data_IF_695177087871
#
_entry.id   IF_695177087871
#
_cell.length_a   1.000
_cell.length_b   1.000
_cell.length_c   1.000
_cell.angle_alpha   90.00
_cell.angle_beta   90.00
_cell.angle_gamma   90.00
#
_symmetry.space_group_name_H-M   'P 1'
#
loop_
_entity.id
_entity.type
_entity.pdbx_description
1 polymer ?
#
# COMPACT_ATOMS: atom_id res chain seq x y z
N UNK A 1 27.96 -58.44 0.96
CA UNK A 1 27.83 -59.93 0.61
C UNK A 1 25.99 -59.86 0.84
N UNK A 2 25.28 -60.27 0.08
CA UNK A 2 23.66 -60.75 0.03
C UNK A 2 23.88 -61.74 0.52
N UNK A 3 22.75 -61.78 1.66
CA UNK A 3 21.46 -62.95 1.60
C UNK A 3 20.51 -62.16 2.67
N UNK A 4 19.10 -62.64 2.56
CA UNK A 4 18.40 -63.38 1.80
C UNK A 4 17.03 -63.48 2.02
N UNK A 5 16.23 -63.25 1.63
CA UNK A 5 14.51 -63.20 1.44
C UNK A 5 14.23 -64.85 2.32
N UNK A 6 12.90 -64.91 2.94
CA UNK A 6 11.94 -66.47 2.68
C UNK A 6 10.87 -65.87 3.79
N UNK A 7 9.72 -64.92 3.18
CA UNK A 7 8.22 -65.87 2.86
C UNK A 7 7.57 -67.33 4.29
N UNK A 8 6.28 -67.09 4.73
CA UNK A 8 5.66 -67.87 4.82
C UNK A 8 4.17 -66.94 5.45
N UNK A 9 2.82 -67.13 5.08
CA UNK A 9 1.95 -68.11 4.31
C UNK A 9 1.02 -68.37 4.44
N UNK A 10 0.08 -68.18 3.99
CA UNK A 10 -1.53 -68.82 3.93
C UNK A 10 -2.56 -68.18 4.96
N UNK A 11 -3.50 -67.70 4.14
CA UNK A 11 -4.81 -67.58 3.46
C UNK A 11 -5.61 -68.76 4.55
N UNK A 12 -7.09 -68.52 4.68
CA UNK A 12 -8.16 -69.14 4.72
C UNK A 12 -9.68 -68.49 5.01
N UNK A 13 -10.54 -68.41 4.20
CA UNK A 13 -12.00 -67.75 4.36
C UNK A 13 -12.73 -68.99 4.71
N UNK A 14 -13.92 -68.50 5.62
CA UNK A 14 -15.20 -68.86 5.80
C UNK A 14 -16.09 -68.44 6.54
N UNK A 15 -16.97 -67.10 5.94
CA UNK A 15 -18.03 -66.87 6.45
C UNK A 15 -18.83 -67.71 8.21
N UNK A 16 -19.05 -66.92 8.60
CA UNK A 16 -21.06 -67.07 9.09
C UNK A 16 -21.40 -65.88 9.32
N UNK A 17 -22.91 -65.60 9.31
CA UNK A 17 -23.40 -64.46 9.49
C UNK A 17 -24.18 -64.55 10.24
N UNK A 18 -24.27 -63.33 11.40
CA UNK A 18 -25.56 -62.93 12.52
C UNK A 18 -25.78 -61.01 12.39
N UNK A 19 -26.61 -60.50 12.02
CA UNK A 19 -27.02 -59.50 11.97
C UNK A 19 -27.35 -58.75 13.48
N UNK A 20 -27.40 -57.83 13.87
CA UNK A 20 -28.37 -57.18 14.85
C UNK A 20 -27.59 -55.55 14.94
N UNK A 21 -28.91 -54.96 14.08
CA UNK A 21 -28.93 -53.62 13.98
C UNK A 21 -28.46 -52.78 15.50
N UNK A 22 -27.19 -51.70 15.91
CA UNK A 22 -27.31 -50.71 16.76
C UNK A 22 -26.72 -49.49 16.31
N UNK A 23 -27.36 -48.53 15.48
CA UNK A 23 -27.19 -47.34 15.46
C UNK A 23 -26.46 -46.05 16.04
N UNK A 24 -25.06 -46.10 16.06
CA UNK A 24 -25.13 -44.98 16.95
C UNK A 24 -23.73 -44.37 16.00
N UNK A 25 -24.24 -43.27 15.15
CA UNK A 25 -23.77 -42.27 14.31
C UNK A 25 -22.63 -41.36 15.44
N UNK A 26 -21.55 -42.13 15.08
CA UNK A 26 -20.28 -41.00 15.45
C UNK A 26 -20.61 -39.77 14.55
N UNK A 27 -20.78 -38.77 15.45
CA UNK A 27 -20.87 -37.18 14.92
C UNK A 27 -19.50 -37.01 14.02
N UNK A 28 -19.53 -36.58 12.89
CA UNK A 28 -18.74 -35.65 11.94
C UNK A 28 -17.88 -34.73 12.75
N UNK A 29 -16.22 -34.77 13.23
CA UNK A 29 -15.54 -33.82 13.82
C UNK A 29 -15.76 -32.70 12.55
N UNK A 30 -16.56 -31.83 12.89
CA UNK A 30 -16.85 -30.58 11.93
C UNK A 30 -15.41 -29.87 11.98
N UNK A 31 -14.67 -29.70 11.50
CA UNK A 31 -13.28 -28.62 11.25
C UNK A 31 -13.75 -27.03 11.76
N UNK A 32 -13.53 -26.68 13.30
CA UNK A 32 -14.03 -25.19 13.52
C UNK A 32 -13.44 -24.62 12.41
N UNK A 33 -14.58 -23.45 12.28
CA UNK A 33 -14.31 -22.56 10.88
C UNK A 33 -12.98 -21.51 11.71
N UNK A 34 -12.14 -22.19 10.40
CA UNK A 34 -11.03 -20.75 10.23
C UNK A 34 -11.76 -19.24 10.88
N UNK A 35 -11.28 -18.96 11.83
CA UNK A 35 -10.97 -17.58 11.78
C UNK A 35 -10.56 -16.49 10.91
N UNK A 36 -11.53 -15.33 10.44
CA UNK A 36 -11.25 -14.72 9.41
C UNK A 36 -10.19 -13.91 9.39
N UNK A 37 -8.87 -14.42 8.91
CA UNK A 37 -7.57 -13.90 8.76
C UNK A 37 -7.78 -12.54 8.31
N UNK A 38 -7.34 -11.80 9.70
CA UNK A 38 -7.25 -10.23 9.50
C UNK A 38 -5.83 -9.81 8.85
N UNK A 39 -6.11 -9.11 7.77
CA UNK A 39 -5.30 -8.69 6.71
C UNK A 39 -4.53 -7.75 6.81
N UNK A 40 -2.72 -7.99 7.44
CA UNK A 40 -2.54 -6.63 7.97
C UNK A 40 -1.76 -6.22 6.36
N UNK A 41 -1.89 -4.66 6.06
CA UNK A 41 -1.33 -4.20 5.38
C UNK A 41 -0.30 -3.10 5.76
N UNK A 42 1.03 -3.05 4.50
CA UNK A 42 2.17 -2.09 4.76
C UNK A 42 1.81 -0.61 4.15
N UNK A 43 1.80 0.38 4.73
CA UNK A 43 1.87 1.84 4.44
C UNK A 43 3.00 1.92 4.15
N UNK A 44 3.36 3.25 3.83
CA UNK A 44 4.46 4.16 3.66
C UNK A 44 4.12 5.60 4.19
N UNK A 45 4.92 6.18 4.64
CA UNK A 45 5.10 8.17 5.06
C UNK A 45 6.43 8.60 4.20
N UNK A 46 5.94 9.70 3.69
CA UNK A 46 6.35 10.74 2.94
C UNK A 46 6.69 11.86 3.26
N UNK A 47 7.90 12.06 3.14
CA UNK A 47 8.27 13.85 3.01
C UNK A 47 9.97 13.32 2.70
N UNK A 48 9.78 12.97 1.30
CA UNK A 48 11.01 11.63 0.98
C UNK A 48 10.46 10.52 2.20
N UNK A 49 11.12 9.19 1.93
CA UNK A 49 10.95 7.92 2.51
C UNK A 49 11.34 8.26 4.54
N UNK A 50 10.23 8.56 5.19
CA UNK A 50 11.01 8.97 6.51
C UNK A 50 11.00 7.84 7.32
N UNK A 51 12.36 7.87 8.05
CA UNK A 51 12.77 6.10 8.94
C UNK A 51 12.34 7.03 10.54
N UNK A 52 12.06 6.16 11.12
CA UNK A 52 12.02 6.41 12.78
C UNK A 52 11.05 6.95 13.36
N UNK A 53 10.10 7.26 12.67
CA UNK A 53 8.98 8.21 13.30
C UNK A 53 8.26 6.72 13.43
N UNK A 54 8.00 6.95 15.17
CA UNK A 54 6.84 6.25 15.78
C UNK A 54 5.25 6.24 15.32
N UNK A 55 4.86 4.70 15.58
CA UNK A 55 3.48 4.53 14.71
C UNK A 55 2.89 4.16 15.87
N UNK A 56 1.43 4.21 15.88
CA UNK A 56 -0.05 3.35 16.92
C UNK A 56 -0.61 3.19 15.87
N UNK A 57 -1.90 2.22 16.03
CA UNK A 57 -2.71 1.65 15.49
C UNK A 57 -3.48 1.03 16.43
N UNK A 58 -4.85 0.39 16.30
CA UNK A 58 -5.43 -0.02 17.32
C UNK A 58 -4.71 -1.54 17.43
N UNK A 59 -4.39 -2.22 16.28
CA UNK A 59 -3.73 -4.17 16.42
C UNK A 59 -1.82 -3.72 16.07
N UNK A 60 -1.36 -2.29 15.59
CA UNK A 60 -0.41 -2.29 15.67
C UNK A 60 0.61 -1.50 15.90
N UNK A 61 2.20 -1.35 16.20
CA UNK A 61 2.67 -0.04 16.76
C UNK A 61 4.14 -0.64 16.51
N UNK A 62 5.28 0.37 16.29
CA UNK A 62 6.50 0.60 16.05
C UNK A 62 7.32 1.93 15.59
N UNK A 63 8.19 1.47 14.69
CA UNK A 63 8.67 2.45 14.40
C UNK A 63 9.19 2.71 12.72
N UNK A 64 8.86 3.24 11.21
CA UNK A 64 8.81 3.51 10.30
C UNK A 64 9.91 2.85 10.04
N UNK A 65 10.23 1.57 8.76
CA UNK A 65 12.02 1.40 8.62
C UNK A 65 12.38 2.54 7.35
N UNK A 66 13.66 2.41 6.94
CA UNK A 66 14.33 2.69 6.23
C UNK A 66 13.12 3.51 4.92
N UNK A 67 12.49 2.49 4.62
CA UNK A 67 11.52 3.02 3.05
C UNK A 67 10.23 3.79 3.71
N UNK A 68 10.16 4.21 4.73
CA UNK A 68 9.37 4.84 5.58
C UNK A 68 8.17 3.70 5.95
N UNK A 69 7.94 2.57 5.98
CA UNK A 69 6.91 1.65 6.20
C UNK A 69 6.61 1.38 7.72
N UNK A 70 5.48 1.40 7.89
CA UNK A 70 4.59 0.84 8.92
C UNK A 70 3.27 0.05 8.51
N UNK A 71 2.82 -0.77 9.58
CA UNK A 71 2.30 -1.75 9.40
C UNK A 71 0.37 -1.58 10.07
N UNK A 72 -0.57 -1.67 8.90
CA UNK A 72 -1.73 -1.27 9.67
C UNK A 72 -2.87 -2.94 8.91
N UNK A 73 -4.26 -2.86 10.13
CA UNK A 73 -5.32 -3.72 9.76
C UNK A 73 -6.29 -2.60 8.92
N UNK A 74 -7.17 -2.71 7.89
CA UNK A 74 -8.04 -1.85 7.37
C UNK A 74 -8.79 -0.89 7.98
N UNK A 75 -9.29 0.27 7.87
CA UNK A 75 -10.05 1.24 8.78
C UNK A 75 -9.77 1.31 10.11
N UNK A 76 -8.59 1.63 10.38
CA UNK A 76 -7.63 1.60 11.07
C UNK A 76 -7.37 3.20 11.17
N UNK A 77 -7.18 3.62 12.46
CA UNK A 77 -6.55 5.05 12.46
C UNK A 77 -5.50 4.92 12.70
N UNK A 78 -4.74 5.63 12.65
CA UNK A 78 -3.04 5.87 12.95
C UNK A 78 -3.04 6.54 13.45
N UNK A 79 -1.62 7.22 14.15
CA UNK A 79 -1.38 8.50 14.89
C UNK A 79 0.58 8.21 15.29
N UNK A 80 1.22 9.12 14.14
CA UNK A 80 2.56 9.31 14.28
C UNK A 80 3.17 9.95 15.36
N UNK A 81 4.44 10.02 15.78
CA UNK A 81 5.40 10.24 16.68
C UNK A 81 6.65 10.44 17.03
N UNK A 82 7.21 11.68 17.73
CA UNK A 82 9.02 11.48 17.66
C UNK A 82 8.39 11.88 19.44
N UNK A 83 9.21 10.82 19.53
CA UNK A 83 9.03 11.14 21.58
C UNK A 83 7.72 11.57 22.05
N UNK A 84 7.42 12.34 22.25
CA UNK A 84 6.05 12.75 23.10
C UNK A 84 5.28 13.67 22.06
N UNK A 85 6.08 14.14 21.14
CA UNK A 85 5.26 15.09 19.91
C UNK A 85 4.23 14.17 18.93
N UNK A 86 3.25 14.38 19.37
CA UNK A 86 1.99 13.51 19.16
C UNK A 86 1.96 14.18 17.35
N UNK A 87 1.49 13.62 16.16
CA UNK A 87 1.07 14.27 15.19
C UNK A 87 -0.66 14.21 15.09
N UNK A 88 -1.47 15.02 14.90
CA UNK A 88 -2.55 14.58 14.12
C UNK A 88 -3.14 12.74 14.36
N UNK A 89 -4.19 12.46 14.63
CA UNK A 89 -4.90 10.94 14.02
C UNK A 89 -5.43 11.33 12.57
N UNK A 90 -5.33 9.98 11.66
CA UNK A 90 -5.53 10.11 10.54
C UNK A 90 -6.11 8.71 10.28
N UNK A 91 -7.04 8.48 9.22
CA UNK A 91 -7.49 7.09 9.14
C UNK A 91 -6.14 6.72 8.11
N UNK A 92 -5.49 5.49 8.81
CA UNK A 92 -4.24 3.97 8.14
C UNK A 92 -4.79 4.27 6.64
N UNK A 93 -3.72 4.51 5.61
CA UNK A 93 -3.65 4.08 4.53
C UNK A 93 -2.37 4.14 3.62
N UNK A 94 -2.63 3.28 2.45
CA UNK A 94 -0.38 2.72 1.87
C UNK A 94 0.35 3.70 1.73
N UNK A 95 -0.37 4.78 1.83
CA UNK A 95 0.48 6.26 1.39
C UNK A 95 -0.15 7.44 2.37
N UNK A 96 0.80 7.77 3.37
CA UNK A 96 0.72 9.01 4.56
C UNK A 96 1.63 10.36 3.84
N UNK A 97 1.28 11.40 3.82
CA UNK A 97 2.07 12.18 3.96
C UNK A 97 1.24 13.34 4.83
N UNK A 98 2.34 14.46 4.89
CA UNK A 98 2.04 15.33 6.25
C UNK A 98 0.73 16.34 5.38
N UNK A 99 0.39 16.19 4.29
CA UNK A 99 -1.33 16.70 3.45
C UNK A 99 -1.84 16.00 4.82
N UNK A 100 -2.15 14.71 4.53
CA UNK A 100 -2.91 13.33 4.86
C UNK A 100 -3.38 13.58 6.89
N UNK A 101 -1.81 13.97 7.36
CA UNK A 101 -2.30 14.34 8.72
C UNK A 101 -3.16 15.17 8.93
N UNK A 102 -3.38 16.26 8.21
CA UNK A 102 -4.06 17.61 8.71
C UNK A 102 -4.98 17.63 7.38
N UNK A 103 -5.42 16.81 7.07
CA UNK A 103 -6.44 16.77 6.07
C UNK A 103 -6.39 18.08 5.19
N UNK A 104 -5.35 18.51 4.31
CA UNK A 104 -5.32 19.44 3.26
C UNK A 104 -4.96 19.16 2.12
N UNK A 105 -4.82 19.88 1.39
CA UNK A 105 -4.27 20.02 -0.02
C UNK A 105 -3.00 21.31 -0.42
N UNK A 106 -3.15 22.32 0.57
CA UNK A 106 -2.46 23.34 0.46
C UNK A 106 -1.21 23.06 1.09
N UNK A 107 -0.07 22.84 0.91
CA UNK A 107 1.28 22.87 0.87
C UNK A 107 1.56 23.82 2.08
N UNK A 108 1.15 25.63 1.81
CA UNK A 108 1.51 26.38 2.52
C UNK A 108 0.46 26.80 3.64
N UNK A 109 -0.54 25.71 3.97
CA UNK A 109 -1.28 25.47 5.69
C UNK A 109 0.36 25.83 6.96
N UNK A 110 0.44 26.50 7.94
CA UNK A 110 1.29 27.03 8.97
C UNK A 110 1.60 25.10 9.10
N UNK A 111 0.83 24.13 9.63
CA UNK A 111 1.20 23.33 10.13
C UNK A 111 1.53 21.85 9.70
N UNK A 112 1.75 22.28 8.15
CA UNK A 112 1.65 21.32 7.21
C UNK A 112 3.47 22.07 7.07
N UNK A 113 3.42 22.96 6.68
CA UNK A 113 4.57 23.55 6.50
C UNK A 113 5.71 23.67 7.68
N UNK A 114 5.32 23.47 9.63
CA UNK A 114 6.20 22.92 10.12
C UNK A 114 6.50 21.95 10.54
N UNK A 115 5.48 20.93 10.53
CA UNK A 115 6.03 19.61 9.70
C UNK A 115 7.05 19.14 9.27
N UNK A 116 6.93 20.05 7.78
CA UNK A 116 7.83 19.43 6.53
C UNK A 116 9.53 20.03 7.66
N UNK A 117 9.15 21.52 8.16
CA UNK A 117 10.79 22.12 8.68
C UNK A 117 11.35 21.04 9.87
N UNK A 118 10.01 20.57 10.56
CA UNK A 118 10.73 19.54 11.55
C UNK A 118 11.17 18.74 10.75
N UNK A 119 10.54 17.55 9.86
CA UNK A 119 11.02 16.37 9.94
C UNK A 119 12.26 16.56 8.82
N UNK A 120 12.68 17.60 8.05
CA UNK A 120 13.81 17.42 7.19
C UNK A 120 14.45 18.46 8.16
N UNK A 121 14.64 18.49 9.43
CA UNK A 121 15.84 19.49 10.36
C UNK A 121 16.10 18.12 10.80
N UNK A 122 15.82 17.28 11.22
CA UNK A 122 16.22 16.13 12.20
C UNK A 122 16.19 15.11 11.29
N UNK A 123 16.64 15.33 10.61
CA UNK A 123 17.41 14.38 9.33
C UNK A 123 19.04 14.35 9.48
N UNK A 124 18.89 13.09 9.84
CA UNK A 124 20.42 12.34 10.23
C UNK A 124 21.99 13.31 9.08
N UNK A 125 21.78 13.13 8.16
CA UNK A 125 22.60 13.29 7.21
C UNK A 125 22.57 15.15 6.62
N UNK A 126 21.28 15.72 6.85
CA UNK A 126 20.58 16.90 6.23
C UNK A 126 20.84 17.02 5.08
N UNK A 127 20.27 15.92 4.20
CA UNK A 127 19.88 15.55 2.86
C UNK A 127 18.68 14.62 2.76
N UNK A 128 17.59 15.23 3.30
CA UNK A 128 16.26 14.93 2.71
C UNK A 128 15.85 13.90 1.55
N UNK A 129 16.82 14.10 0.24
CA UNK A 129 16.33 13.67 -0.75
C UNK A 129 16.78 12.72 -1.33
N UNK A 130 17.53 12.04 0.09
CA UNK A 130 17.75 10.49 0.22
C UNK A 130 17.11 9.66 0.60
N UNK A 131 16.54 10.40 1.12
CA UNK A 131 15.32 10.02 2.56
C UNK A 131 15.40 11.08 3.79
N UNK A 132 14.32 10.35 4.90
CA UNK A 132 14.74 11.04 5.93
C UNK A 132 14.54 10.47 7.57
N UNK A 133 16.00 10.53 7.89
CA UNK A 133 16.32 9.67 9.49
C UNK A 133 16.40 9.92 10.39
N UNK A 134 15.03 9.76 11.16
CA UNK A 134 15.27 10.07 12.27
C UNK A 134 15.72 9.30 13.67
N UNK A 135 16.69 9.76 13.86
CA UNK A 135 17.48 9.18 15.01
C UNK A 135 17.15 8.34 16.68
N UNK A 136 16.88 7.64 16.95
CA UNK A 136 16.68 7.62 17.92
C UNK A 136 16.87 8.59 19.09
N UNK A 137 17.61 8.91 19.21
CA UNK A 137 18.24 9.79 20.42
C UNK A 137 17.11 10.99 20.13
N UNK A 138 16.85 11.51 18.94
CA UNK A 138 16.10 12.43 19.17
C UNK A 138 14.70 12.19 19.42
N UNK A 139 14.08 10.64 19.60
CA UNK A 139 12.94 10.27 20.53
C UNK A 139 13.39 10.34 21.88
N UNK A 140 14.57 10.25 22.65
CA UNK A 140 14.92 10.18 23.75
C UNK A 140 15.06 12.15 24.09
N UNK A 141 15.58 12.86 23.80
CA UNK A 141 15.15 14.31 23.84
C UNK A 141 13.58 15.13 23.71
N UNK A 142 12.62 14.09 22.70
CA UNK A 142 11.65 14.79 22.85
C UNK A 142 10.60 13.81 23.39
N UNK A 143 10.84 13.18 24.55
CA UNK A 143 10.10 12.31 25.34
C UNK A 143 9.16 13.07 26.09
N UNK A 144 9.15 14.25 26.54
CA UNK A 144 8.60 15.06 27.16
C UNK A 144 7.37 16.37 26.62
N UNK A 145 8.12 16.07 25.33
CA UNK A 145 7.46 17.67 24.29
C UNK A 145 6.27 17.53 24.23
N UNK A 146 5.42 18.82 23.94
CA UNK A 146 4.27 18.60 23.11
C UNK A 146 4.63 19.81 22.41
N UNK A 147 4.00 19.84 21.25
CA UNK A 147 4.30 20.87 20.19
C UNK A 147 2.83 21.37 19.79
N UNK A 148 2.74 22.50 19.29
CA UNK A 148 1.52 23.15 18.09
C UNK A 148 1.31 23.64 17.10
N UNK A 149 2.17 23.00 16.15
CA UNK A 149 2.01 23.16 14.77
C UNK A 149 1.81 24.49 14.40
N UNK A 150 0.64 24.67 14.83
CA UNK A 150 -0.23 26.09 14.33
C UNK A 150 0.80 27.41 15.08
N UNK A 151 1.81 26.91 16.36
CA UNK A 151 1.76 28.14 17.23
C UNK A 151 3.02 29.22 16.31
N UNK A 152 2.86 30.60 16.75
CA UNK A 152 3.63 31.81 15.59
C UNK A 152 4.88 31.62 16.60
N UNK A 153 5.38 30.70 17.77
CA UNK A 153 6.68 30.12 18.61
C UNK A 153 6.85 29.15 18.35
N UNK A 154 6.68 28.43 17.16
CA UNK A 154 6.83 27.20 16.99
C UNK A 154 8.41 26.80 16.98
N UNK A 155 9.05 27.36 16.33
CA UNK A 155 10.38 27.80 16.17
C UNK A 155 11.13 27.63 17.41
N UNK A 156 10.83 28.63 18.46
CA UNK A 156 11.39 28.25 19.83
C UNK A 156 11.03 27.16 20.62
N UNK A 157 9.65 26.46 20.27
CA UNK A 157 9.36 25.45 20.63
C UNK A 157 10.26 24.43 20.29
N UNK A 158 10.34 23.99 19.28
CA UNK A 158 11.63 22.68 18.88
C UNK A 158 13.23 23.73 18.75
N UNK A 159 13.65 24.67 18.84
CA UNK A 159 14.88 24.96 19.26
C UNK A 159 15.99 24.31 19.90
N UNK A 160 15.38 23.95 21.00
CA UNK A 160 15.91 22.77 21.59
C UNK A 160 16.61 21.49 20.98
N UNK A 161 15.23 20.91 20.84
CA UNK A 161 15.20 19.57 19.99
C UNK A 161 16.18 19.79 18.92
N UNK A 162 16.26 20.22 17.66
CA UNK A 162 16.58 20.52 16.60
C UNK A 162 18.57 20.85 16.91
N UNK A 163 18.60 21.77 17.68
CA UNK A 163 20.26 22.04 18.37
C UNK A 163 20.75 20.81 18.84
N UNK A 164 20.07 19.85 19.76
CA UNK A 164 20.74 18.72 19.68
C UNK A 164 20.39 17.43 19.60
N UNK A 165 19.74 17.54 18.23
CA UNK A 165 19.29 16.18 17.95
C UNK A 165 20.12 15.28 17.21
N UNK A 166 21.46 15.89 17.05
CA UNK A 166 22.92 15.01 16.76
C UNK A 166 22.88 15.01 15.14
N UNK A 167 21.20 15.70 14.26
CA UNK A 167 21.59 16.23 12.97
C UNK A 167 22.41 17.08 12.28
N UNK A 168 22.83 17.10 11.12
CA UNK A 168 23.69 18.07 10.42
C UNK A 168 23.08 19.62 10.77
N UNK A 169 21.45 19.62 10.43
CA UNK A 169 20.64 21.02 10.41
C UNK A 169 20.56 21.01 12.12
N UNK A 170 21.65 22.24 12.57
CA UNK A 170 21.38 22.73 14.23
C UNK A 170 20.26 23.51 14.60
N UNK A 171 19.04 23.80 13.05
CA UNK A 171 18.23 25.20 13.67
C UNK A 171 17.52 24.32 12.30
N UNK A 172 15.89 25.17 12.32
CA UNK A 172 14.79 24.80 11.42
C UNK A 172 15.48 25.46 10.06
N UNK A 173 15.43 24.18 9.24
CA UNK A 173 15.31 24.62 7.85
C UNK A 173 14.31 25.54 7.55
N UNK A 174 14.32 26.60 6.28
CA UNK A 174 13.14 27.62 5.66
C UNK A 174 12.22 26.64 4.91
N UNK A 175 11.20 27.61 6.05
CA UNK A 175 9.89 27.24 5.06
C UNK A 175 9.69 27.23 3.42
N UNK A 176 10.50 27.57 2.85
CA UNK A 176 10.55 27.35 1.17
C UNK A 176 11.57 26.14 1.08
N UNK A 177 12.69 26.42 1.82
CA UNK A 177 13.49 25.32 1.29
C UNK A 177 12.74 23.59 1.67
N UNK A 178 12.52 23.74 2.70
CA UNK A 178 10.85 22.65 3.36
C UNK A 178 9.68 22.21 2.30
N UNK A 179 9.02 23.05 1.56
CA UNK A 179 8.07 23.27 0.95
C UNK A 179 8.71 22.36 -0.35
N UNK A 180 9.78 23.04 -1.01
CA UNK A 180 10.17 23.07 -2.15
C UNK A 180 10.77 21.21 -2.28
N UNK A 181 11.29 20.69 -1.68
CA UNK A 181 11.73 19.44 -1.49
C UNK A 181 10.22 18.77 -1.13
N UNK A 182 9.27 18.94 -0.40
CA UNK A 182 8.11 18.26 -0.35
C UNK A 182 7.35 18.11 -1.53
N UNK A 183 7.25 19.53 -2.63
CA UNK A 183 6.77 19.10 -3.59
C UNK A 183 7.79 18.57 -4.86
N UNK A 184 9.17 18.20 -4.87
CA UNK A 184 9.51 17.08 -5.23
C UNK A 184 9.18 15.17 -5.37
N UNK A 185 9.08 15.69 -3.56
CA UNK A 185 8.35 14.22 -3.16
C UNK A 185 6.95 14.09 -4.01
N UNK A 186 5.93 15.18 -3.85
CA UNK A 186 4.41 15.25 -4.19
C UNK A 186 4.82 14.60 -5.79
N UNK A 187 5.74 15.15 -6.42
CA UNK A 187 6.13 14.88 -8.32
C UNK A 187 5.91 13.73 -7.86
N UNK A 188 7.31 13.17 -7.45
CA UNK A 188 7.61 11.47 -7.45
C UNK A 188 6.88 10.73 -7.10
N UNK A 189 6.09 11.08 -5.61
CA UNK A 189 5.31 10.36 -5.88
C UNK A 189 3.98 10.62 -6.89
N UNK A 190 3.55 11.61 -7.48
CA UNK A 190 2.78 11.51 -8.72
C UNK A 190 3.07 10.95 -9.86
N UNK A 191 4.55 10.96 -9.89
CA UNK A 191 5.21 10.74 -11.34
C UNK A 191 5.71 9.05 -11.22
N UNK A 192 5.62 8.30 -10.15
CA UNK A 192 5.33 7.08 -9.60
C UNK A 192 3.89 6.69 -9.52
N UNK A 193 3.00 7.34 -10.24
CA UNK A 193 1.89 7.59 -10.34
C UNK A 193 0.62 7.26 -9.23
N UNK A 194 0.84 8.18 -7.89
CA UNK A 194 0.61 8.08 -7.06
C UNK A 194 -0.32 9.63 -7.05
N UNK A 195 -1.42 10.00 -7.44
CA UNK A 195 -2.05 11.55 -7.47
C UNK A 195 -2.01 12.61 -6.91
N UNK A 196 -2.25 13.74 -8.63
CA UNK A 196 -1.95 14.74 -7.89
C UNK A 196 -3.77 15.08 -8.92
N UNK A 197 -4.33 14.40 -8.88
CA UNK A 197 -5.93 14.41 -9.29
C UNK A 197 -6.95 14.93 -8.14
N UNK A 198 -8.21 15.59 -8.66
CA UNK A 198 -8.90 15.93 -8.46
C UNK A 198 -9.80 14.50 -7.74
N UNK A 199 -11.06 14.51 -6.90
CA UNK A 199 -11.85 13.58 -6.15
C UNK A 199 -13.05 13.96 -6.50
N UNK A 200 -13.55 14.55 -7.16
CA UNK A 200 -15.08 15.04 -7.59
C UNK A 200 -15.67 13.80 -8.65
N UNK A 201 -15.22 12.91 -8.77
CA UNK A 201 -16.15 12.00 -9.94
C UNK A 201 -17.02 10.79 -9.30
N UNK A 202 -17.95 10.60 -9.47
CA UNK A 202 -18.68 9.55 -9.04
C UNK A 202 -18.49 8.18 -9.14
N UNK A 203 -17.40 7.68 -9.64
CA UNK A 203 -16.56 6.59 -10.02
C UNK A 203 -15.65 6.46 -8.59
N UNK A 204 -15.25 7.50 -8.12
CA UNK A 204 -14.19 7.39 -7.01
C UNK A 204 -14.95 6.04 -6.04
N UNK A 205 -14.17 5.04 -5.66
CA UNK A 205 -14.29 4.04 -4.73
C UNK A 205 -14.87 2.88 -5.25
N UNK A 206 -15.74 3.10 -6.74
CA UNK A 206 -16.14 1.59 -7.82
C UNK A 206 -14.41 1.01 -7.60
N UNK A 207 -14.67 -0.15 -7.72
CA UNK A 207 -14.20 -1.61 -7.35
C UNK A 207 -14.66 -2.94 -8.18
N UNK A 208 -13.37 -3.48 -8.53
CA UNK A 208 -13.79 -4.86 -8.76
C UNK A 208 -12.76 -5.52 -8.69
N UNK A 209 -13.06 -7.12 -9.17
CA UNK A 209 -11.56 -8.12 -9.11
C UNK A 209 -11.01 -8.47 -10.14
N UNK A 210 -10.12 -9.24 -10.78
CA UNK A 210 -9.66 -9.62 -11.72
C UNK A 210 -10.03 -10.87 -12.21
N UNK A 211 -10.88 -11.45 -13.02
CA UNK A 211 -11.34 -12.22 -13.43
C UNK A 211 -10.41 -12.81 -14.39
N UNK A 212 -9.58 -13.75 -14.01
CA UNK A 212 -8.27 -14.56 -14.79
C UNK A 212 -8.50 -15.29 -15.37
N UNK A 213 -8.07 -15.18 -16.55
CA UNK A 213 -8.27 -15.50 -17.89
C UNK A 213 -7.11 -16.47 -18.84
N UNK A 214 -5.98 -15.51 -18.43
CA UNK A 214 -4.29 -16.07 -18.73
C UNK A 214 -3.55 -15.67 -17.96
N UNK A 215 -2.42 -15.73 -17.60
CA UNK A 215 -1.41 -15.75 -17.04
C UNK A 215 -1.59 -15.27 -15.66
N UNK A 216 -1.70 -16.06 -14.93
CA UNK A 216 -2.00 -15.63 -13.28
C UNK A 216 -2.40 -14.58 -13.16
N UNK A 217 -3.34 -13.79 -14.08
CA UNK A 217 -3.80 -12.28 -13.55
C UNK A 217 -4.53 -12.39 -12.54
N UNK A 218 -4.55 -11.51 -11.69
CA UNK A 218 -5.35 -11.37 -10.05
C UNK A 218 -5.30 -10.34 -9.58
N UNK A 219 -6.13 -9.57 -8.53
CA UNK A 219 -5.60 -8.43 -8.06
C UNK A 219 -7.05 -7.81 -7.83
N UNK A 220 -7.58 -6.54 -7.51
CA UNK A 220 -8.47 -5.66 -7.10
C UNK A 220 -8.10 -4.12 -7.34
N UNK A 221 -8.62 -3.64 -8.53
CA UNK A 221 -8.78 -2.34 -9.28
C UNK A 221 -10.19 -1.78 -8.09
N UNK A 222 -9.28 -0.56 -7.86
CA UNK A 222 -9.97 0.68 -7.46
C UNK A 222 -9.54 2.13 -8.12
N UNK A 223 -11.01 2.94 -8.27
CA UNK A 223 -10.89 4.19 -8.70
C UNK A 223 -10.82 4.63 -7.48
N UNK A 224 -9.19 5.68 -6.92
CA UNK A 224 -9.37 6.46 -5.75
C UNK A 224 -8.91 7.77 -5.73
N UNK A 225 -9.25 8.76 -7.34
CA UNK A 225 -9.67 9.60 -7.45
C UNK A 225 -9.76 9.93 -9.31
N UNK A 226 -9.61 11.33 -9.56
CA UNK A 226 -10.57 11.58 -11.11
C UNK A 226 -9.74 11.29 -12.22
N UNK A 227 -8.36 10.52 -12.06
CA UNK A 227 -7.32 9.94 -13.03
C UNK A 227 -6.68 8.54 -12.66
N UNK A 228 -6.51 8.23 -11.21
CA UNK A 228 -6.03 7.30 -11.08
C UNK A 228 -6.82 6.08 -10.25
N UNK A 229 -6.31 4.50 -10.84
CA UNK A 229 -6.78 3.50 -10.46
C UNK A 229 -5.84 2.70 -9.72
N UNK A 230 -6.11 2.11 -8.38
CA UNK A 230 -5.12 1.75 -7.46
C UNK A 230 -5.34 0.39 -8.14
N UNK A 231 -4.20 -0.78 -8.57
CA UNK A 231 -4.18 -2.39 -8.61
C UNK A 231 -3.66 -3.20 -7.25
N UNK A 232 -4.47 -3.43 -6.31
CA UNK A 232 -4.01 -4.40 -5.45
C UNK A 232 -3.90 -5.41 -5.46
N UNK A 233 -3.00 -6.58 -5.02
CA UNK A 233 -2.80 -7.85 -5.01
C UNK A 233 -2.80 -8.29 -6.41
N UNK A 234 -1.62 -7.68 -7.70
CA UNK A 234 -1.39 -7.65 -8.76
C UNK A 234 -0.71 -8.90 -8.85
N UNK A 235 -1.04 -9.92 -9.31
CA UNK A 235 -0.28 -10.59 -9.46
C UNK A 235 -0.57 -10.94 -11.72
N UNK A 236 1.03 -11.27 -11.95
CA UNK A 236 1.05 -11.79 -13.78
C UNK A 236 2.17 -12.35 -13.91
N UNK A 237 2.58 -13.23 -14.29
CA UNK A 237 3.50 -14.37 -14.70
C UNK A 237 4.27 -13.48 -15.52
N UNK A 238 4.54 -12.32 -16.38
CA UNK A 238 5.17 -12.23 -17.21
C UNK A 238 5.23 -12.67 -18.78
N UNK A 239 4.23 -13.14 -18.62
CA UNK A 239 4.40 -14.58 -20.28
C UNK A 239 4.35 -13.66 -21.43
N UNK A 240 3.54 -12.70 -21.98
CA UNK A 240 3.26 -12.01 -22.69
C UNK A 240 4.14 -10.96 -23.33
N UNK A 241 4.12 -11.05 -24.77
CA UNK A 241 4.56 -10.19 -25.70
C UNK A 241 4.77 -8.87 -25.28
N UNK A 242 3.89 -8.14 -25.56
CA UNK A 242 3.28 -6.90 -25.66
C UNK A 242 2.16 -6.61 -24.88
N UNK A 243 2.18 -6.82 -23.50
CA UNK A 243 0.41 -6.15 -22.46
C UNK A 243 0.89 -5.06 -21.92
N UNK A 244 -0.11 -4.52 -21.53
CA UNK A 244 -0.48 -2.94 -20.88
C UNK A 244 -2.01 -3.63 -20.21
N UNK A 245 -2.17 -2.40 -19.11
CA UNK A 245 -2.92 -2.15 -18.74
C UNK A 245 -4.11 -1.46 -19.50
N UNK A 246 -5.38 -1.70 -20.17
CA UNK A 246 -6.46 -1.44 -21.01
C UNK A 246 -7.39 -0.96 -20.42
N UNK A 247 -7.90 0.59 -20.57
CA UNK A 247 -9.10 1.46 -20.14
C UNK A 247 -10.79 0.56 -21.60
N UNK A 248 -11.27 0.53 -21.67
CA UNK A 248 -12.49 0.36 -22.51
C UNK A 248 -13.99 0.50 -22.35
N UNK A 249 -14.67 0.71 -22.54
CA UNK A 249 -16.14 0.39 -22.54
C UNK A 249 -16.74 -0.82 -22.92
N UNK A 250 -17.52 -1.33 -21.77
CA UNK A 250 -18.31 -2.85 -22.23
C UNK A 250 -17.33 -3.51 -22.54
N UNK A 251 -15.87 -3.99 -22.05
CA UNK A 251 -14.87 -4.79 -22.63
C UNK A 251 -14.17 -4.60 -23.92
N UNK A 252 -15.00 -3.35 -24.46
CA UNK A 252 -14.75 -3.57 -26.43
C UNK A 252 -12.82 -2.85 -26.00
N UNK A 253 -11.76 -4.24 -25.85
CA UNK A 253 -10.88 -3.63 -25.78
C UNK A 253 -10.05 -3.50 -27.03
N UNK A 254 -10.59 -4.04 -28.11
CA UNK A 254 -10.18 -4.07 -29.74
C UNK A 254 -10.86 -2.82 -30.16
N UNK A 255 -11.91 -2.03 -29.60
CA UNK A 255 -11.91 -0.71 -30.16
C UNK A 255 -11.43 0.26 -30.68
N UNK A 256 -11.49 1.25 -31.17
CA UNK A 256 -10.45 2.54 -31.42
C UNK A 256 -10.52 3.28 -30.25
N UNK A 257 -11.74 3.27 -29.39
CA UNK A 257 -11.72 4.54 -28.36
C UNK A 257 -11.12 3.38 -26.94
N UNK A 258 -10.65 2.39 -27.02
CA UNK A 258 -10.12 1.78 -26.06
C UNK A 258 -8.52 2.16 -25.96
N UNK A 259 -7.95 2.50 -24.72
CA UNK A 259 -6.44 3.17 -24.74
C UNK A 259 -5.65 2.23 -23.62
N UNK A 260 -4.46 2.42 -23.95
CA UNK A 260 -3.42 1.55 -22.46
C UNK A 260 -3.06 2.49 -21.52
N UNK A 261 -3.05 2.28 -20.31
CA UNK A 261 -2.68 2.79 -19.44
C UNK A 261 -1.65 2.54 -18.55
N UNK A 262 -0.57 3.20 -17.92
CA UNK A 262 0.94 3.12 -17.14
C UNK A 262 1.73 2.65 -18.28
N UNK A 263 2.83 1.54 -17.92
CA UNK A 263 3.86 0.99 -18.13
C UNK A 263 3.34 0.10 -19.27
N UNK A 264 4.18 -0.75 -19.99
CA UNK A 264 4.35 -1.91 -20.59
C UNK A 264 4.67 -2.93 -19.67
N UNK A 265 4.02 -4.29 -19.51
CA UNK A 265 4.33 -5.10 -18.38
C UNK A 265 5.21 -6.41 -18.68
N UNK A 266 5.64 -6.27 -19.96
CA UNK A 266 6.41 -6.93 -20.79
C UNK A 266 7.71 -7.97 -20.00
N UNK A 267 7.45 -9.47 -19.60
CA UNK A 267 8.51 -9.99 -19.23
C UNK A 267 8.81 -9.09 -17.54
N UNK A 268 7.74 -8.73 -16.85
CA UNK A 268 7.70 -8.32 -15.72
C UNK A 268 6.86 -9.50 -14.70
N UNK A 269 7.34 -9.93 -14.16
CA UNK A 269 6.64 -10.96 -13.15
C UNK A 269 6.27 -9.88 -11.78
N UNK A 270 4.46 -10.08 -11.67
CA UNK A 270 4.23 -9.76 -9.92
C UNK A 270 3.65 -10.97 -9.57
N UNK A 271 3.72 -10.48 -7.91
CA UNK A 271 3.57 -11.57 -6.92
C UNK A 271 2.96 -10.82 -5.86
N UNK A 272 1.84 -10.48 -5.91
CA UNK A 272 1.06 -9.60 -4.99
C UNK A 272 1.43 -8.00 -4.67
N UNK A 273 1.35 -7.31 -5.93
CA UNK A 273 2.40 -6.50 -6.17
C UNK A 273 1.14 -5.48 -6.03
N UNK A 274 1.44 -4.11 -5.71
CA UNK A 274 0.48 -2.96 -5.88
C UNK A 274 0.98 -1.89 -6.88
N UNK A 275 -0.26 -1.77 -8.12
CA UNK A 275 0.25 -0.35 -8.80
C UNK A 275 -0.60 0.30 -9.13
N UNK A 276 0.14 1.54 -9.43
CA UNK A 276 -0.98 2.69 -9.13
C UNK A 276 -1.23 2.79 -11.12
N UNK A 277 -2.18 2.93 -11.93
CA UNK A 277 -2.01 3.58 -13.24
C UNK A 277 -2.91 4.28 -13.14
N UNK A 278 -2.37 5.94 -13.74
CA UNK A 278 -2.99 7.03 -14.35
C UNK A 278 -3.99 6.47 -15.87
N UNK A 279 -4.87 7.48 -15.55
CA UNK A 279 -5.72 7.75 -17.32
C UNK A 279 -4.39 8.89 -17.97
N UNK A 280 -4.39 8.18 -19.54
CA UNK A 280 -3.95 9.33 -20.48
C UNK A 280 -4.11 11.11 -20.24
N UNK A 281 -3.72 11.71 -20.60
CA UNK A 281 -3.99 12.98 -20.31
C UNK A 281 -5.55 13.69 -21.28
N UNK A 282 -5.48 13.00 -22.07
CA UNK A 282 -7.27 13.06 -22.95
C UNK A 282 -8.48 12.17 -22.37
N UNK A 283 -7.78 11.21 -21.37
CA UNK A 283 -9.18 10.53 -21.05
C UNK A 283 -9.70 10.34 -19.79
N UNK A 284 -10.81 10.14 -19.17
CA UNK A 284 -11.17 10.33 -18.01
C UNK A 284 -12.20 9.09 -17.81
N UNK A 285 -12.50 9.29 -16.24
CA UNK A 285 -13.30 8.03 -15.98
C UNK A 285 -15.03 7.93 -17.01
N UNK A 286 -14.72 8.44 -17.82
CA UNK A 286 -16.36 8.41 -18.43
C UNK A 286 -16.24 7.30 -19.78
N UNK A 287 -14.84 7.18 -19.54
CA UNK A 287 -14.17 6.44 -20.69
C UNK A 287 -13.90 5.70 -20.53
N UNK A 288 -14.22 4.82 -19.83
CA UNK A 288 -14.22 3.47 -19.02
C UNK A 288 -14.66 2.89 -17.98
N UNK A 289 -15.65 1.32 -18.27
CA UNK A 289 -16.23 0.53 -17.48
C UNK A 289 -15.16 -0.85 -16.65
N UNK A 290 -14.69 -0.82 -18.19
CA UNK A 290 -13.52 -2.27 -18.19
C UNK A 290 -12.33 -2.02 -17.93
N UNK A 291 -11.48 -2.32 -17.01
CA UNK A 291 -9.95 -3.12 -16.84
C UNK A 291 -9.46 -4.16 -17.26
N UNK A 292 -8.53 -4.29 -18.39
CA UNK A 292 -7.77 -5.57 -18.78
C UNK A 292 -6.54 -5.62 -18.58
N UNK A 293 -5.74 -6.82 -18.15
CA UNK A 293 -4.76 -6.72 -18.85
C UNK A 293 -4.65 -7.41 -20.15
N UNK A 294 -4.04 -6.74 -20.95
CA UNK A 294 -4.48 -6.90 -22.56
C UNK A 294 -3.38 -7.01 -23.46
N UNK A 295 -3.14 -8.14 -24.31
CA UNK A 295 -1.63 -8.58 -24.83
C UNK A 295 -2.42 -7.80 -26.61
N UNK A 296 -1.84 -6.49 -26.72
CA UNK A 296 -2.35 -5.80 -27.95
C UNK A 296 -1.18 -6.80 -29.01
N UNK A 297 -0.39 -7.35 -29.14
CA UNK A 297 0.14 -8.43 -30.34
C UNK A 297 -0.76 -9.33 -30.86
N UNK A 298 -1.41 -10.08 -29.84
CA UNK A 298 -2.58 -11.01 -30.11
C UNK A 298 -3.91 -11.34 -29.91
N UNK A 299 -4.14 -9.58 -29.74
CA UNK A 299 -5.53 -9.15 -29.42
C UNK A 299 -6.30 -9.94 -28.20
N UNK A 300 -5.20 -10.41 -27.21
CA UNK A 300 -6.07 -11.25 -26.13
C UNK A 300 -6.05 -10.40 -24.62
N UNK A 301 -7.10 -11.15 -24.29
CA UNK A 301 -7.56 -10.73 -22.83
C UNK A 301 -6.91 -11.59 -21.91
N UNK A 302 -5.72 -11.19 -20.77
CA UNK A 302 -5.62 -12.44 -19.77
C UNK A 302 -6.25 -12.32 -18.47
N UNK A 303 -6.72 -10.87 -18.47
CA UNK A 303 -7.89 -10.93 -17.11
C UNK A 303 -8.51 -9.79 -17.41
N UNK A 304 -9.51 -9.51 -16.35
CA UNK A 304 -10.26 -8.25 -16.68
C UNK A 304 -11.23 -8.24 -15.71
N UNK A 305 -11.51 -6.89 -15.03
CA UNK A 305 -12.69 -6.15 -14.19
C UNK A 305 -13.57 -5.23 -14.64
N UNK A 306 -14.82 -5.62 -14.21
CA UNK A 306 -15.57 -4.46 -14.36
C UNK A 306 -15.74 -3.58 -13.36
N UNK A 307 -16.04 -2.16 -13.02
CA UNK A 307 -16.13 -1.43 -12.27
C UNK A 307 -17.27 -1.17 -11.67
N UNK A 308 -17.89 -1.77 -10.48
CA UNK A 308 -18.78 -1.44 -9.65
C UNK A 308 -18.88 -0.56 -8.09
N UNK A 309 -20.12 0.19 -8.09
CA UNK A 309 -20.09 1.15 -6.96
C UNK A 309 -19.32 0.28 -5.54
#
# INVERSE_FOLDING_TARGET
>A
MAYKLLISSALVLCLTACGSDSSTSEAPITPEPALPEVSTYTGQFFDSAVAGLNYKTTSQSGQTNQLGKFQFQGKESIIFSIGGIELPSTVANLYLTPLDIYQTQDTNQIEVVNLLRLLQSLDADGDASNGIEIEESVHQLAANLTIDFSASDFEQQVADLVSKSGAVNQALISATMAIDHFKLTLNEIGQNNLSSCTKEHEKIGHTGFFSTFAHNVSGKATIIDDCTIEISQFSYDGGGPDVYFYGAIDHEYTSVDAFPMGQKLNGKIYNNARIFIKLPQNKSLDDLNGLSVWCTEFEANFGQVEFTP
#
